data_IF_406914145060
#
_entry.id   IF_406914145060
#
_cell.length_a   1.000
_cell.length_b   1.000
_cell.length_c   1.000
_cell.angle_alpha   90.00
_cell.angle_beta   90.00
_cell.angle_gamma   90.00
#
_symmetry.space_group_name_H-M   'P 1'
#
loop_
_entity.id
_entity.type
_entity.pdbx_description
1 polymer ?
#
# COMPACT_ATOMS: atom_id res chain seq x y z
N UNK A 1 2.22 21.23 7.71
CA UNK A 1 2.14 20.62 6.71
C UNK A 1 1.81 20.21 5.48
N UNK A 2 1.72 20.57 4.65
CA UNK A 2 0.40 19.98 3.29
C UNK A 2 1.51 19.42 2.34
N UNK A 3 1.34 18.04 1.75
CA UNK A 3 1.92 17.60 0.83
C UNK A 3 0.59 16.92 -0.15
N UNK A 4 1.14 17.01 -1.71
CA UNK A 4 0.15 17.13 -2.56
C UNK A 4 0.35 15.64 -3.36
N UNK A 5 -0.60 15.29 -3.47
CA UNK A 5 -0.61 13.72 -4.47
C UNK A 5 -1.34 14.38 -5.52
N UNK A 6 -0.20 13.61 -6.58
CA UNK A 6 -1.18 14.07 -8.09
C UNK A 6 -2.29 13.51 -8.93
N UNK A 7 -2.67 11.78 -8.23
CA UNK A 7 -3.32 11.23 -8.33
C UNK A 7 -3.82 10.25 -8.08
N UNK A 8 -4.70 9.23 -8.02
CA UNK A 8 -5.26 8.02 -7.34
C UNK A 8 -4.96 6.67 -7.99
N UNK A 9 -5.33 5.76 -8.05
CA UNK A 9 -5.76 4.72 -8.65
C UNK A 9 -6.17 4.77 -10.16
N UNK A 10 -5.15 5.52 -10.90
CA UNK A 10 -5.56 5.59 -12.37
C UNK A 10 -4.90 4.69 -13.45
N UNK A 11 -5.87 3.75 -14.17
CA UNK A 11 -5.93 2.92 -14.97
C UNK A 11 -6.44 2.71 -15.92
N UNK A 12 -7.20 2.21 -17.07
CA UNK A 12 -7.67 1.63 -17.92
C UNK A 12 -8.86 1.46 -17.77
N UNK A 13 -9.63 1.00 -16.35
CA UNK A 13 -10.30 -0.32 -16.05
C UNK A 13 -10.21 -1.84 -16.50
N UNK A 14 -8.84 -1.96 -16.77
CA UNK A 14 -8.52 -3.22 -17.00
C UNK A 14 -7.23 -3.70 -16.11
N UNK A 15 -7.39 -4.64 -15.34
CA UNK A 15 -6.87 -5.36 -14.38
C UNK A 15 -5.61 -6.32 -15.46
N UNK A 16 -4.25 -5.74 -15.56
CA UNK A 16 -3.08 -6.59 -16.12
C UNK A 16 -1.95 -5.58 -16.93
N UNK A 17 -1.46 -6.20 -17.59
CA UNK A 17 -0.67 -5.41 -18.20
C UNK A 17 -0.45 -4.24 -18.50
N UNK A 18 -0.17 -2.82 -18.44
CA UNK A 18 -0.69 -1.24 -18.76
C UNK A 18 -0.63 -1.32 -20.43
N UNK A 19 -1.31 -0.83 -21.21
CA UNK A 19 -0.74 -0.23 -22.43
C UNK A 19 -0.31 0.89 -22.42
N UNK A 20 1.63 1.01 -22.93
CA UNK A 20 2.10 1.94 -23.14
C UNK A 20 2.00 3.51 -23.07
N UNK A 21 0.52 3.59 -24.10
CA UNK A 21 0.10 4.74 -24.18
C UNK A 21 -0.56 5.01 -22.93
N UNK A 22 -1.31 4.73 -22.36
CA UNK A 22 -1.81 4.87 -21.15
C UNK A 22 -0.96 5.27 -19.67
N UNK A 23 -0.03 4.43 -19.83
CA UNK A 23 1.25 4.41 -18.83
C UNK A 23 1.69 5.34 -19.27
N UNK A 24 2.35 5.96 -20.40
CA UNK A 24 2.83 6.85 -20.93
C UNK A 24 2.18 8.64 -20.66
N UNK A 25 0.90 8.19 -20.60
CA UNK A 25 -0.23 9.24 -20.29
C UNK A 25 0.13 9.81 -18.40
N UNK A 26 0.00 8.61 -17.48
CA UNK A 26 0.44 8.40 -16.29
C UNK A 26 1.76 9.50 -15.97
N UNK A 27 2.88 9.05 -16.73
CA UNK A 27 3.99 9.89 -16.67
C UNK A 27 3.64 11.81 -16.78
N UNK A 28 2.96 12.03 -18.08
CA UNK A 28 3.02 13.50 -18.49
C UNK A 28 1.53 14.12 -17.68
N UNK A 29 1.14 13.03 -16.48
CA UNK A 29 -0.11 13.59 -15.54
C UNK A 29 1.10 14.55 -14.69
N UNK A 30 1.89 13.38 -13.86
CA UNK A 30 2.61 13.48 -12.74
C UNK A 30 3.45 14.61 -13.67
N UNK A 31 4.14 15.33 -14.84
CA UNK A 31 5.24 16.17 -15.01
C UNK A 31 4.24 17.20 -15.13
N UNK A 32 3.14 17.25 -15.87
CA UNK A 32 2.26 18.41 -15.35
C UNK A 32 1.67 19.05 -14.19
N UNK A 33 1.52 17.84 -13.10
CA UNK A 33 1.21 18.12 -11.71
C UNK A 33 2.22 19.46 -11.17
N UNK A 34 3.91 18.13 -11.26
CA UNK A 34 4.67 19.08 -10.58
C UNK A 34 5.17 20.12 -11.14
N UNK A 35 5.18 20.67 -12.61
CA UNK A 35 5.34 21.95 -13.35
C UNK A 35 4.37 22.82 -12.55
N UNK A 36 2.37 23.06 -12.53
CA UNK A 36 2.05 23.22 -12.27
C UNK A 36 1.84 23.83 -10.81
N UNK A 37 2.71 22.73 -10.06
CA UNK A 37 2.61 23.23 -8.69
C UNK A 37 4.11 24.09 -8.06
N UNK A 38 4.87 23.62 -8.79
CA UNK A 38 5.80 24.91 -8.76
C UNK A 38 6.25 26.22 -9.67
N UNK A 39 4.79 26.43 -10.60
CA UNK A 39 4.71 27.29 -11.09
C UNK A 39 3.68 28.71 -10.30
N UNK A 40 3.00 27.59 -9.32
CA UNK A 40 2.34 28.25 -8.25
C UNK A 40 2.76 28.91 -7.49
N UNK A 41 4.53 28.89 -7.14
CA UNK A 41 5.20 29.64 -6.59
C UNK A 41 5.00 29.77 -5.04
N UNK A 42 6.07 30.53 -4.29
CA UNK A 42 5.23 30.49 -2.85
C UNK A 42 5.89 29.62 -2.32
N UNK A 43 5.34 28.94 -0.79
CA UNK A 43 5.50 27.50 -0.31
C UNK A 43 5.89 26.48 -1.14
N UNK A 44 5.19 26.64 -2.12
CA UNK A 44 4.72 25.03 -3.06
C UNK A 44 6.61 25.34 -4.35
N UNK A 45 7.24 25.65 -3.95
CA UNK A 45 8.68 25.73 -4.31
C UNK A 45 9.34 24.57 -3.57
N UNK A 46 9.05 24.46 -2.29
CA UNK A 46 9.76 23.56 -1.28
C UNK A 46 8.80 22.50 -1.19
N UNK A 47 7.70 22.78 -1.15
CA UNK A 47 6.51 21.10 -1.31
C UNK A 47 7.11 19.96 -1.50
N UNK A 48 6.94 19.25 -0.55
CA UNK A 48 7.10 17.85 -0.75
C UNK A 48 5.48 16.94 -2.11
N UNK A 49 6.21 16.69 -3.05
CA UNK A 49 5.13 15.77 -4.15
C UNK A 49 5.05 14.32 -3.96
N UNK A 50 3.78 14.12 -4.18
CA UNK A 50 3.58 12.26 -4.43
C UNK A 50 3.09 12.25 -5.52
N UNK A 51 3.57 11.14 -6.30
CA UNK A 51 3.52 10.81 -7.53
C UNK A 51 3.21 9.17 -7.63
N UNK A 52 2.09 8.90 -7.97
CA UNK A 52 2.17 7.06 -8.19
C UNK A 52 2.80 7.28 -9.88
N UNK A 53 3.14 5.28 -10.06
CA UNK A 53 3.28 5.27 -11.27
C UNK A 53 1.36 4.30 -11.75
N UNK A 54 1.44 3.42 -12.63
CA UNK A 54 0.13 2.85 -12.78
C UNK A 54 -0.34 2.07 -11.94
N UNK A 55 -1.38 2.36 -11.57
CA UNK A 55 -2.62 1.92 -10.68
C UNK A 55 -1.88 1.87 -8.96
N UNK A 56 -1.14 2.62 -8.64
CA UNK A 56 -0.19 3.02 -7.73
C UNK A 56 0.05 1.37 -7.57
N UNK A 57 0.48 0.55 -7.66
CA UNK A 57 0.79 -1.03 -8.20
C UNK A 57 2.48 -0.73 -7.96
N UNK A 58 2.90 -1.42 -6.90
CA UNK A 58 4.24 -1.55 -6.60
C UNK A 58 5.38 -2.28 -7.97
N UNK A 59 4.89 -3.21 -8.59
CA UNK A 59 5.29 -3.85 -9.70
C UNK A 59 5.58 -3.02 -11.14
N UNK A 60 4.16 -2.24 -11.17
CA UNK A 60 4.31 -1.07 -12.50
C UNK A 60 5.49 -0.10 -11.98
N UNK A 61 4.69 0.42 -10.98
CA UNK A 61 5.88 1.54 -10.45
C UNK A 61 7.38 1.92 -10.61
N UNK A 62 8.15 -0.04 -9.83
CA UNK A 62 9.19 -0.42 -10.04
C UNK A 62 9.66 -0.78 -11.29
N UNK A 63 9.22 -1.20 -12.31
CA UNK A 63 9.16 -1.56 -13.59
C UNK A 63 10.13 -3.07 -12.93
N UNK A 64 9.98 -3.35 -11.84
CA UNK A 64 10.02 -5.20 -11.01
C UNK A 64 8.62 -5.79 -11.25
N UNK A 65 8.17 -6.31 -12.44
CA UNK A 65 6.92 -6.80 -12.63
C UNK A 65 7.38 -8.52 -12.77
N UNK A 66 7.80 -9.40 -11.44
CA UNK A 66 8.44 -10.91 -11.65
C UNK A 66 8.00 -11.71 -12.92
N UNK A 67 7.49 -11.50 -13.83
CA UNK A 67 6.86 -12.62 -15.05
C UNK A 67 6.62 -11.97 -16.14
N UNK A 68 7.22 -10.58 -16.38
CA UNK A 68 6.58 -9.75 -17.11
C UNK A 68 7.69 -8.67 -17.57
N UNK A 69 8.03 -7.84 -18.46
CA UNK A 69 8.77 -7.07 -19.50
C UNK A 69 7.73 -6.00 -19.29
N UNK A 70 7.89 -4.62 -19.30
CA UNK A 70 7.42 -3.74 -19.18
C UNK A 70 7.94 -2.85 -20.50
N UNK A 71 6.94 -2.60 -21.51
CA UNK A 71 7.32 -1.81 -22.59
C UNK A 71 7.09 -0.19 -22.29
N UNK A 72 6.43 0.10 -21.07
CA UNK A 72 6.51 1.48 -20.87
C UNK A 72 7.54 1.67 -19.15
N UNK A 73 8.05 2.36 -19.20
CA UNK A 73 8.77 2.95 -17.38
C UNK A 73 8.34 4.06 -16.74
N UNK A 74 7.93 4.00 -15.66
CA UNK A 74 7.54 4.94 -14.55
C UNK A 74 8.67 5.94 -14.99
N UNK A 75 8.13 7.24 -15.02
CA UNK A 75 9.48 8.46 -15.36
C UNK A 75 9.11 9.38 -13.88
N UNK A 76 10.43 9.44 -13.31
CA UNK A 76 10.12 10.17 -11.84
C UNK A 76 10.58 11.63 -12.49
N UNK A 77 9.95 12.98 -12.62
CA UNK A 77 9.99 14.31 -13.18
C UNK A 77 11.09 14.66 -12.08
N UNK A 78 11.74 15.70 -13.13
CA UNK A 78 13.26 16.29 -12.39
C UNK A 78 13.01 16.95 -11.56
N UNK A 79 12.64 16.33 -10.43
CA UNK A 79 12.36 17.61 -9.19
C UNK A 79 13.12 16.95 -7.66
N UNK A 80 13.40 18.09 -6.87
CA UNK A 80 14.27 17.52 -5.50
C UNK A 80 13.33 17.02 -4.74
N UNK A 81 12.23 17.24 -5.05
CA UNK A 81 11.07 16.85 -4.08
C UNK A 81 9.85 15.98 -4.15
N UNK A 82 10.12 15.21 -5.02
CA UNK A 82 9.61 13.87 -4.99
C UNK A 82 9.34 13.15 -3.98
N UNK A 83 8.72 12.73 -3.64
CA UNK A 83 8.14 11.28 -2.94
C UNK A 83 7.16 10.11 -4.24
N UNK A 84 7.05 8.81 -4.09
CA UNK A 84 6.62 7.96 -4.74
C UNK A 84 5.55 7.50 -3.66
N UNK A 85 4.57 7.64 -4.39
CA UNK A 85 3.02 6.74 -3.92
C UNK A 85 2.74 5.26 -4.69
N UNK A 86 2.21 4.75 -3.75
CA UNK A 86 2.18 2.95 -3.99
C UNK A 86 0.81 3.29 -3.36
N UNK A 87 0.14 2.00 -3.47
CA UNK A 87 -0.98 1.11 -2.53
C UNK A 87 -0.45 -0.24 -2.36
N UNK A 88 -0.83 -0.54 -1.17
CA UNK A 88 -0.60 -2.26 -0.62
C UNK A 88 -1.98 -3.01 -0.83
N UNK A 89 -2.37 -3.97 -1.00
CA UNK A 89 -3.80 -4.67 -0.94
C UNK A 89 -3.33 -6.30 -1.36
N UNK A 90 -2.10 -7.00 -1.00
CA UNK A 90 -1.28 -8.00 -1.20
C UNK A 90 -1.43 -9.25 -0.10
N UNK A 91 -1.75 -10.30 -0.37
CA UNK A 91 -2.55 -10.71 -1.12
C UNK A 91 -4.23 -10.30 -1.53
N UNK A 92 -4.80 -9.96 -2.42
CA UNK A 92 -6.26 -9.47 -2.65
C UNK A 92 -7.21 -10.66 -2.02
N UNK A 93 -6.98 -11.87 -2.48
CA UNK A 93 -8.10 -12.63 -1.14
C UNK A 93 -8.18 -12.82 -0.24
N UNK A 94 -7.32 -12.04 0.64
CA UNK A 94 -7.25 -11.55 2.29
C UNK A 94 -7.54 -10.10 2.24
N UNK A 95 -7.59 -9.07 1.45
CA UNK A 95 -7.12 -7.66 1.70
C UNK A 95 -8.36 -7.23 1.31
N UNK A 96 -8.93 -7.42 0.23
CA UNK A 96 -10.34 -6.79 -0.51
C UNK A 96 -11.53 -8.04 -1.11
N UNK A 97 -10.71 -8.76 -1.54
CA UNK A 97 -11.78 -9.89 -2.41
C UNK A 97 -12.75 -10.02 -1.20
N UNK A 98 -14.15 -10.22 -2.11
CA UNK A 98 -15.28 -10.28 -1.33
C UNK A 98 -16.16 -11.18 -2.07
N UNK A 99 -15.72 -12.25 -2.93
CA UNK A 99 -16.23 -13.29 -3.43
C UNK A 99 -15.76 -14.86 -2.51
N UNK A 100 -15.59 -15.79 -3.67
CA UNK A 100 -15.45 -16.84 -3.27
C UNK A 100 -13.91 -17.50 -2.66
N UNK A 101 -12.89 -16.84 -3.56
CA UNK A 101 -11.69 -17.12 -3.51
C UNK A 101 -10.77 -16.38 -2.04
N UNK A 102 -11.56 -16.38 -0.68
CA UNK A 102 -11.01 -15.54 0.83
C UNK A 102 -10.51 -16.13 1.21
N UNK A 103 -9.43 -15.04 1.83
CA UNK A 103 -9.09 -16.07 3.03
C UNK A 103 -9.58 -15.18 4.30
N UNK A 104 -9.19 -15.94 5.50
CA UNK A 104 -9.72 -15.28 6.75
C UNK A 104 -8.85 -15.57 7.85
N UNK A 105 -7.63 -16.07 7.17
CA UNK A 105 -6.21 -16.14 7.90
C UNK A 105 -5.02 -15.58 6.76
N UNK A 106 -4.29 -15.49 7.12
CA UNK A 106 -3.08 -14.94 7.22
C UNK A 106 -1.58 -15.03 7.48
N UNK A 107 -0.64 -15.20 6.97
CA UNK A 107 0.69 -15.89 7.22
C UNK A 107 1.24 -16.73 7.16
N UNK A 108 2.44 -17.54 6.92
CA UNK A 108 3.40 -18.91 7.18
C UNK A 108 2.57 -19.88 8.29
N UNK A 109 2.11 -19.27 9.31
CA UNK A 109 1.49 -20.08 10.26
C UNK A 109 0.44 -20.69 10.11
N UNK A 110 -0.09 -20.52 9.36
CA UNK A 110 -1.72 -20.94 8.73
C UNK A 110 -1.59 -21.10 7.20
N UNK A 111 -0.70 -21.63 6.59
CA UNK A 111 -0.34 -22.08 5.15
C UNK A 111 -1.34 -22.51 4.04
N UNK A 112 -2.18 -23.53 5.25
CA UNK A 112 -3.22 -24.51 4.48
C UNK A 112 -4.25 -23.28 4.30
N UNK A 113 -4.36 -22.33 4.49
CA UNK A 113 -5.22 -21.19 3.66
C UNK A 113 -4.54 -19.75 3.07
N UNK A 114 -3.45 -20.13 3.23
CA UNK A 114 -2.76 -18.87 2.22
C UNK A 114 -2.21 -19.71 1.06
N UNK A 115 -1.85 -19.24 -0.49
CA UNK A 115 -1.35 -19.65 -1.08
C UNK A 115 0.69 -19.91 -1.10
N UNK A 116 1.11 -20.52 -1.88
CA UNK A 116 2.88 -20.58 -1.86
C UNK A 116 2.80 -19.17 -1.67
N UNK A 117 3.95 -18.65 -1.31
CA UNK A 117 4.32 -17.11 -1.18
C UNK A 117 3.50 -15.48 -1.33
N UNK A 118 2.35 -16.07 -0.64
CA UNK A 118 1.16 -15.09 -0.45
C UNK A 118 1.23 -14.78 0.84
N UNK A 119 2.82 -14.75 1.84
CA UNK A 119 2.74 -14.30 3.14
C UNK A 119 3.39 -13.40 3.06
N UNK A 120 4.13 -13.65 4.71
CA UNK A 120 5.19 -12.17 5.42
C UNK A 120 6.33 -12.24 3.78
N UNK A 121 6.39 -13.35 3.13
CA UNK A 121 7.26 -13.60 1.86
C UNK A 121 7.17 -12.46 0.82
N UNK A 122 5.64 -12.38 0.76
CA UNK A 122 5.49 -11.26 -0.56
C UNK A 122 5.93 -10.21 0.10
N UNK A 123 4.97 -9.41 1.35
CA UNK A 123 5.24 -8.21 1.76
C UNK A 123 6.91 -8.25 1.67
N UNK A 124 7.62 -8.73 2.34
CA UNK A 124 9.25 -8.20 2.46
C UNK A 124 9.71 -8.62 0.97
N UNK A 125 9.44 -9.43 -0.12
CA UNK A 125 8.95 -8.67 -1.55
C UNK A 125 9.51 -7.40 -2.23
N UNK A 126 7.69 -7.07 -2.06
CA UNK A 126 7.05 -5.99 -2.42
C UNK A 126 7.87 -4.82 -1.96
N UNK A 127 8.42 -4.67 -1.02
CA UNK A 127 8.88 -3.69 -0.05
C UNK A 127 10.60 -3.41 -0.25
N UNK A 128 10.98 -4.46 -0.67
CA UNK A 128 12.29 -4.71 -1.41
C UNK A 128 12.57 -4.59 -2.68
N UNK A 129 11.46 -4.26 -3.24
CA UNK A 129 11.46 -3.75 -4.56
C UNK A 129 11.60 -2.10 -4.43
N UNK A 130 10.27 -1.30 -3.40
CA UNK A 130 10.32 -0.31 -3.25
C UNK A 130 11.90 0.85 -2.64
N UNK A 131 12.37 -0.54 -1.92
CA UNK A 131 13.31 -0.12 -1.07
C UNK A 131 14.88 -0.15 -2.21
N UNK A 132 14.92 -0.57 -3.45
CA UNK A 132 16.03 -1.11 -3.96
C UNK A 132 15.66 0.25 -5.36
N UNK A 133 14.39 0.53 -5.82
CA UNK A 133 14.10 1.42 -6.99
C UNK A 133 13.98 3.08 -6.36
N UNK A 134 13.77 3.25 -4.96
CA UNK A 134 13.86 4.39 -4.65
C UNK A 134 14.47 5.05 -4.20
N UNK A 135 14.28 4.01 -2.19
CA UNK A 135 14.85 4.69 -0.98
C UNK A 135 16.41 4.71 -1.43
N UNK A 136 16.87 3.43 -1.50
CA UNK A 136 18.50 3.53 -1.86
C UNK A 136 18.89 4.73 -2.52
N UNK A 137 18.10 5.24 -3.51
CA UNK A 137 18.24 6.03 -4.34
C UNK A 137 17.89 7.37 -3.82
N UNK A 138 17.65 7.57 -3.01
CA UNK A 138 17.03 9.08 -2.08
C UNK A 138 15.65 9.44 -2.32
N UNK A 139 14.82 8.50 -2.57
CA UNK A 139 12.90 9.09 -3.21
C UNK A 139 12.38 8.43 -1.52
N UNK A 140 11.99 9.60 -0.96
CA UNK A 140 10.95 8.83 -0.02
C UNK A 140 9.78 7.97 -0.83
N UNK A 141 9.27 6.73 -0.16
CA UNK A 141 8.37 6.28 -0.74
C UNK A 141 7.01 6.24 0.68
N UNK A 142 5.69 6.65 0.41
CA UNK A 142 4.45 6.19 0.78
C UNK A 142 3.60 5.72 0.39
N UNK A 143 3.42 4.44 0.97
CA UNK A 143 2.59 3.37 1.03
C UNK A 143 0.70 3.80 1.10
N UNK A 144 0.06 4.47 0.26
CA UNK A 144 -0.91 5.80 0.65
C UNK A 144 -2.15 5.09 1.34
N UNK A 145 -1.94 3.48 0.61
CA UNK A 145 -3.15 2.95 1.15
C UNK A 145 -2.52 1.18 1.61
N UNK A 146 -3.17 0.82 2.46
CA UNK A 146 -3.17 -0.60 2.55
C UNK A 146 -4.16 -0.73 3.79
N UNK A 147 -4.21 -1.94 4.09
CA UNK A 147 -5.83 -2.85 4.63
C UNK A 147 -6.30 -4.30 4.31
N UNK A 148 -7.27 -4.50 5.09
CA UNK A 148 -7.97 -6.14 4.99
C UNK A 148 -9.18 -5.51 5.74
N UNK A 149 -10.11 -5.84 5.19
CA UNK A 149 -11.71 -6.25 5.06
C UNK A 149 -12.28 -7.06 6.36
N UNK A 150 -13.09 -6.77 6.90
CA UNK A 150 -13.68 -7.79 8.19
C UNK A 150 -13.92 -8.81 7.17
N UNK A 151 -13.99 -9.75 8.12
CA UNK A 151 -15.08 -11.46 7.67
C UNK A 151 -15.17 -11.70 9.07
N UNK A 152 -15.58 -11.38 10.06
CA UNK A 152 -15.25 -12.06 11.23
C UNK A 152 -16.91 -12.39 11.70
N UNK A 153 -17.84 -12.34 10.47
CA UNK A 153 -18.87 -12.87 9.89
C UNK A 153 -18.79 -14.52 10.04
N UNK A 154 -17.47 -14.81 9.30
CA UNK A 154 -16.94 -16.26 8.73
C UNK A 154 -16.19 -16.75 9.41
N UNK A 155 -15.27 -16.19 10.12
CA UNK A 155 -14.39 -16.60 11.25
C UNK A 155 -13.68 -15.38 11.68
N UNK A 156 -14.27 -15.93 13.41
CA UNK A 156 -14.20 -14.72 14.34
C UNK A 156 -12.48 -14.62 14.67
N UNK A 157 -11.62 -15.44 14.36
CA UNK A 157 -10.46 -15.59 14.02
C UNK A 157 -9.57 -14.13 13.55
N UNK A 158 -10.46 -13.87 12.47
CA UNK A 158 -9.88 -12.80 11.35
C UNK A 158 -10.06 -11.60 12.05
N UNK A 159 -10.02 -10.53 12.60
CA UNK A 159 -9.50 -9.85 13.53
C UNK A 159 -8.14 -10.29 13.97
N UNK A 160 -7.75 -10.74 14.52
CA UNK A 160 -6.57 -11.37 14.91
C UNK A 160 -5.72 -11.34 13.70
N UNK A 161 -5.97 -11.87 12.12
CA UNK A 161 -4.70 -11.74 11.75
C UNK A 161 -4.85 -10.76 10.48
N UNK A 162 -5.91 -10.06 10.66
CA UNK A 162 -5.86 -8.39 10.44
C UNK A 162 -5.06 -7.49 10.89
N UNK A 163 -5.38 -7.58 12.69
CA UNK A 163 -4.10 -7.02 13.70
C UNK A 163 -2.78 -7.40 12.90
N UNK A 164 -2.19 -8.74 12.74
CA UNK A 164 -1.14 -8.91 12.56
C UNK A 164 -0.84 -8.96 11.50
N UNK A 165 -1.44 -8.66 10.14
CA UNK A 165 -0.86 -8.00 8.82
C UNK A 165 -0.61 -6.73 9.11
N UNK A 166 -1.46 -6.00 9.45
CA UNK A 166 -1.06 -4.88 9.66
C UNK A 166 0.51 -4.32 10.51
N UNK A 167 0.08 -4.99 11.78
CA UNK A 167 1.65 -5.12 12.03
C UNK A 167 2.85 -5.56 12.02
N UNK A 168 2.51 -6.57 10.87
CA UNK A 168 3.74 -7.31 9.77
C UNK A 168 4.17 -5.95 8.51
N UNK A 169 3.10 -5.49 8.35
CA UNK A 169 2.78 -4.75 6.89
C UNK A 169 3.64 -3.38 7.70
N UNK A 170 3.95 -2.74 8.41
CA UNK A 170 4.14 -1.85 9.29
C UNK A 170 5.31 -2.18 9.88
N UNK A 171 6.10 -3.01 10.37
CA UNK A 171 7.32 -3.39 10.80
C UNK A 171 7.86 -3.65 9.36
N UNK A 172 7.59 -4.50 8.28
CA UNK A 172 8.36 -4.04 7.14
C UNK A 172 8.90 -2.96 6.36
N UNK A 173 7.47 -2.26 6.14
CA UNK A 173 7.83 -1.08 6.11
C UNK A 173 8.57 -0.29 6.92
N UNK A 174 9.12 -0.16 8.01
CA UNK A 174 9.95 0.53 8.85
C UNK A 174 11.36 -0.11 8.79
N UNK A 175 11.32 -1.01 8.15
CA UNK A 175 12.36 -1.62 8.26
C UNK A 175 13.17 -0.91 6.68
N UNK A 176 12.63 -0.66 6.15
CA UNK A 176 13.03 0.16 4.63
C UNK A 176 12.64 1.32 4.82
N UNK A 177 12.44 2.07 5.80
CA UNK A 177 12.29 3.71 5.58
C UNK A 177 11.36 3.88 4.87
N UNK A 178 10.33 3.10 4.97
CA UNK A 178 8.87 3.33 3.83
C UNK A 178 7.71 3.69 5.42
N UNK A 179 7.33 4.86 4.72
CA UNK A 179 5.75 5.58 5.13
C UNK A 179 4.85 4.43 4.79
N UNK A 180 3.60 4.37 5.90
CA UNK A 180 2.36 3.36 5.31
C UNK A 180 1.01 4.41 6.22
N UNK A 181 0.44 4.43 5.44
CA UNK A 181 -1.44 5.10 5.46
C UNK A 181 -2.56 4.11 5.26
N UNK A 182 -2.95 3.97 6.68
CA UNK A 182 -3.98 2.62 7.13
C UNK A 182 -5.21 3.33 5.73
N UNK A 183 -5.67 2.37 5.06
CA UNK A 183 -7.26 2.83 4.67
C UNK A 183 -8.79 2.50 5.33
N UNK A 184 -8.66 3.96 6.23
CA UNK A 184 -10.05 3.33 6.85
C UNK A 184 -11.46 4.15 6.01
N UNK A 185 -11.99 2.89 5.69
CA UNK A 185 -12.92 4.09 4.59
C UNK A 185 -14.45 4.12 5.50
N UNK A 186 -14.37 4.27 7.11
CA UNK A 186 -15.05 4.80 7.32
C UNK A 186 -16.61 3.88 7.99
N UNK A 187 -16.33 2.23 7.11
CA UNK A 187 -17.36 1.68 7.09
C UNK A 187 -16.65 0.23 8.18
N UNK A 188 -17.47 0.36 9.29
CA UNK A 188 -17.60 -1.03 10.61
C UNK A 188 -18.57 -1.74 9.92
N UNK A 189 -18.06 -2.72 9.75
CA UNK A 189 -19.32 -4.21 9.54
C UNK A 189 -18.57 -5.00 8.71
N UNK A 190 -19.18 -6.15 8.11
CA UNK A 190 -19.07 -7.03 7.00
C UNK A 190 -18.27 -6.65 5.64
N UNK A 191 -16.69 -6.67 5.06
CA UNK A 191 -16.12 -5.96 4.33
C UNK A 191 -15.42 -5.08 4.29
N UNK A 192 -15.92 -4.25 6.27
CA UNK A 192 -15.21 -2.76 6.19
C UNK A 192 -14.49 -3.19 6.26
N UNK A 193 -12.76 -1.74 6.10
CA UNK A 193 -12.06 -1.39 6.95
C UNK A 193 -11.76 -0.59 7.96
N UNK A 194 -12.81 0.06 8.21
CA UNK A 194 -13.07 1.21 9.44
C UNK A 194 -12.53 0.30 10.50
N UNK A 195 -11.93 1.39 11.42
CA UNK A 195 -11.15 1.42 12.30
C UNK A 195 -11.74 2.20 13.47
N UNK A 196 -12.28 2.96 13.25
CA UNK A 196 -13.52 3.96 14.21
C UNK A 196 -15.04 4.06 14.38
N UNK A 197 -16.00 4.27 14.87
CA UNK A 197 -16.86 5.28 14.33
C UNK A 197 -17.01 6.50 14.20
N UNK A 198 -17.21 7.05 13.41
CA UNK A 198 -16.94 8.04 13.14
C UNK A 198 -17.85 9.14 13.88
N UNK A 199 -19.49 8.62 14.08
CA UNK A 199 -20.69 8.88 14.98
C UNK A 199 -20.26 9.46 15.82
N UNK A 200 -19.70 8.49 17.08
CA UNK A 200 -19.54 7.89 18.15
C UNK A 200 -17.92 8.32 18.92
N UNK A 201 -17.58 9.32 17.81
CA UNK A 201 -16.03 9.03 17.64
C UNK A 201 -15.06 8.00 18.74
N UNK A 202 -15.53 6.93 18.29
CA UNK A 202 -15.00 5.52 19.04
C UNK A 202 -14.16 4.68 18.38
N UNK A 203 -13.28 4.23 19.07
CA UNK A 203 -12.41 3.14 17.77
C UNK A 203 -13.01 1.78 18.38
N UNK A 204 -13.51 1.28 16.92
CA UNK A 204 -14.02 -0.21 16.95
C UNK A 204 -13.01 -1.34 16.66
N UNK A 205 -12.42 -1.41 16.39
CA UNK A 205 -11.04 -2.04 15.87
C UNK A 205 -9.69 -2.04 16.81
N UNK A 206 -9.47 -1.78 18.21
CA UNK A 206 -8.28 -1.72 19.02
C UNK A 206 -6.73 -2.52 18.60
N UNK A 207 -7.57 -3.92 18.45
CA UNK A 207 -6.06 -4.85 18.22
C UNK A 207 -5.72 -4.40 16.57
N UNK A 208 -6.18 -3.78 15.69
CA UNK A 208 -5.50 -3.56 14.40
C UNK A 208 -4.88 -1.86 14.61
N UNK A 209 -5.03 -1.19 15.60
CA UNK A 209 -4.71 -0.23 15.72
C UNK A 209 -3.20 -0.08 16.71
N UNK A 210 -3.01 -1.11 17.79
CA UNK A 210 -2.39 -1.78 18.14
C UNK A 210 -1.07 -2.59 17.58
N UNK A 211 -1.52 -3.10 16.47
CA UNK A 211 -0.61 -3.82 15.47
C UNK A 211 0.29 -2.67 14.52
N UNK A 212 -0.77 -1.64 14.61
CA UNK A 212 -0.16 -0.64 13.30
C UNK A 212 1.04 0.24 14.10
N UNK A 213 0.66 0.50 15.53
CA UNK A 213 1.46 1.13 16.36
C UNK A 213 3.04 0.62 16.33
N UNK A 214 2.37 -0.86 17.09
CA UNK A 214 3.78 -1.79 17.59
C UNK A 214 4.47 -2.55 15.86
N UNK A 215 3.80 -2.58 15.16
CA UNK A 215 5.05 -2.42 13.94
C UNK A 215 5.84 -1.70 13.43
N UNK A 216 5.48 -0.15 13.29
CA UNK A 216 6.20 1.04 12.80
C UNK A 216 7.10 1.37 14.46
N UNK A 217 7.23 0.66 15.37
CA UNK A 217 8.52 0.97 16.31
C UNK A 217 9.40 -0.96 16.56
N UNK A 218 8.63 -1.59 15.68
CA UNK A 218 9.18 -2.98 16.01
C UNK A 218 10.73 -2.94 14.98
N UNK A 219 11.79 -3.64 16.28
CA UNK A 219 13.10 -4.00 15.65
C UNK A 219 13.14 -5.54 15.02
N UNK A 220 11.83 -5.92 15.49
CA UNK A 220 11.87 -7.35 15.10
C UNK A 220 11.22 -8.11 14.63
N UNK A 221 10.69 -9.05 13.47
CA UNK A 221 9.59 -9.14 12.80
C UNK A 221 8.79 -9.58 14.16
N UNK A 222 7.02 -9.76 13.93
CA UNK A 222 6.13 -9.81 14.78
C UNK A 222 5.96 -11.03 14.82
N UNK A 223 5.82 -11.95 15.83
CA UNK A 223 5.08 -13.22 16.41
C UNK A 223 3.63 -13.70 15.39
N UNK A 224 3.87 -14.58 14.81
CA UNK A 224 2.61 -15.02 13.84
C UNK A 224 1.92 -15.56 15.23
N UNK A 225 0.24 -15.19 14.86
CA UNK A 225 -0.52 -15.89 15.70
C UNK A 225 -0.31 -17.62 15.72
N UNK A 226 -1.24 -18.42 16.34
CA UNK A 226 -0.62 -19.64 16.37
C UNK A 226 -2.41 -19.69 15.92
N UNK A 227 -2.33 -20.97 15.63
CA UNK A 227 -3.90 -21.69 15.72
C UNK A 227 -4.81 -21.97 16.90
#
# INVERSE_FOLDING_TARGET
>A
HLVFESMNEEFDNTYGNPNPEYYNNINAYNQIFVDTVRKAGGKNNSRYLLIPGWNTDINFTTGDCDSYTMEAKFVIPNDSRIMISVHYYSPWEFCGEEGYDTFYKWGDSVKKFVKPRQSESLVNRQFDKLYNAFIKNGYGVVIGEYGSIDRTSKDKSNTIYRAYFAEYVNYAAHQRNIVTVYWDNGYNGKHGFGLFDRTKCTVTQPEIIKGIINGAKATKAPKAPTE
#
